data_IF_663716237010
#
_entry.id   IF_663716237010
#
_cell.length_a   1.000
_cell.length_b   1.000
_cell.length_c   1.000
_cell.angle_alpha   90.00
_cell.angle_beta   90.00
_cell.angle_gamma   90.00
#
_symmetry.space_group_name_H-M   'P 1'
#
loop_
_entity.id
_entity.type
_entity.pdbx_description
1 polymer ?
#
# COMPACT_ATOMS: atom_id res chain seq x y z
N UNK A 1 2.93 -9.59 -14.01
CA UNK A 1 2.60 -9.91 -12.88
C UNK A 1 3.28 -9.32 -11.60
N UNK A 2 4.76 -9.78 -11.60
CA UNK A 2 5.61 -9.06 -10.84
C UNK A 2 6.36 -7.64 -11.58
N UNK A 3 5.84 -7.67 -12.69
CA UNK A 3 6.56 -6.10 -13.39
C UNK A 3 5.55 -5.48 -13.25
N UNK A 4 4.32 -5.81 -13.40
CA UNK A 4 3.43 -4.90 -13.58
C UNK A 4 2.96 -4.67 -11.49
N UNK A 5 3.25 -5.52 -10.68
CA UNK A 5 3.16 -5.04 -9.25
C UNK A 5 4.12 -3.75 -9.28
N UNK A 6 5.32 -4.27 -9.34
CA UNK A 6 6.62 -3.06 -9.49
C UNK A 6 6.09 -1.77 -9.66
N UNK A 7 5.73 -2.15 -10.97
CA UNK A 7 5.41 -0.79 -11.38
C UNK A 7 3.93 0.26 -10.72
N UNK A 8 3.41 -0.51 -10.38
CA UNK A 8 2.52 0.36 -9.19
C UNK A 8 3.00 0.35 -7.74
N UNK A 9 3.77 0.03 -7.39
CA UNK A 9 4.78 0.09 -6.31
C UNK A 9 5.54 1.15 -6.16
N UNK A 10 6.56 1.61 -7.62
CA UNK A 10 7.23 2.64 -8.16
C UNK A 10 6.44 3.51 -7.95
N UNK A 11 5.01 3.44 -8.80
CA UNK A 11 4.03 4.72 -9.11
C UNK A 11 3.46 5.09 -7.82
N UNK A 12 3.64 4.65 -6.83
CA UNK A 12 3.09 5.29 -5.14
C UNK A 12 4.20 5.69 -4.90
N UNK A 13 5.40 5.16 -5.12
CA UNK A 13 6.79 5.83 -4.88
C UNK A 13 6.99 7.36 -5.00
N UNK A 14 6.99 7.53 -6.82
CA UNK A 14 7.42 8.09 -7.53
C UNK A 14 5.74 9.64 -7.51
N UNK A 15 4.53 8.98 -6.77
CA UNK A 15 3.56 9.98 -6.59
C UNK A 15 4.32 10.43 -5.16
N UNK A 16 4.66 9.86 -4.03
CA UNK A 16 4.95 10.51 -2.86
C UNK A 16 6.03 11.52 -3.17
N UNK A 17 6.83 10.89 -4.30
CA UNK A 17 8.13 12.06 -4.13
C UNK A 17 7.91 12.66 -5.48
N UNK A 18 7.18 12.88 -6.04
CA UNK A 18 6.86 14.27 -6.99
C UNK A 18 6.07 15.26 -6.03
N UNK A 19 5.40 15.04 -5.15
CA UNK A 19 4.30 15.99 -4.25
C UNK A 19 4.95 16.50 -3.01
N UNK A 20 6.49 15.84 -2.89
CA UNK A 20 7.60 16.13 -2.15
C UNK A 20 8.25 17.76 -2.27
N UNK A 21 7.98 17.72 -3.53
CA UNK A 21 8.64 19.02 -4.59
C UNK A 21 7.55 20.22 -5.07
N UNK A 22 6.64 20.31 -5.05
CA UNK A 22 5.79 21.41 -5.28
C UNK A 22 5.03 22.19 -3.77
N UNK A 23 5.65 21.23 -2.51
CA UNK A 23 5.18 21.73 -1.47
C UNK A 23 5.88 22.78 -0.61
N UNK A 24 7.08 23.05 -1.07
CA UNK A 24 8.22 23.80 -0.17
C UNK A 24 7.85 25.30 0.21
N UNK A 25 6.59 25.80 -0.57
CA UNK A 25 6.18 26.94 -0.23
C UNK A 25 5.32 27.50 1.08
N UNK A 26 4.49 26.62 1.30
CA UNK A 26 3.85 27.67 2.50
C UNK A 26 3.25 26.12 3.64
N UNK A 27 3.13 26.00 4.13
CA UNK A 27 2.62 25.68 5.31
C UNK A 27 2.95 23.98 5.69
N UNK A 28 3.87 23.06 6.54
CA UNK A 28 3.62 22.42 7.46
C UNK A 28 2.37 21.29 7.62
N UNK A 29 2.39 20.55 6.04
CA UNK A 29 1.53 19.13 6.22
C UNK A 29 2.69 17.57 5.90
N UNK A 30 2.97 17.92 7.28
CA UNK A 30 3.67 16.64 7.39
C UNK A 30 3.06 15.72 6.38
N UNK A 31 3.66 14.99 5.66
CA UNK A 31 3.41 13.85 5.01
C UNK A 31 2.95 12.89 6.32
N UNK A 32 1.65 12.69 6.78
CA UNK A 32 1.23 11.71 7.52
C UNK A 32 1.70 9.94 6.72
N UNK A 33 2.27 9.43 6.59
CA UNK A 33 2.22 8.07 6.33
C UNK A 33 0.88 7.64 7.04
N UNK A 34 0.23 7.48 5.79
CA UNK A 34 -1.36 6.97 6.45
C UNK A 34 -1.14 5.73 7.36
N UNK A 35 -1.39 5.79 8.87
CA UNK A 35 -0.74 5.07 9.64
C UNK A 35 -2.19 4.29 9.82
N UNK A 36 -1.86 3.43 9.68
CA UNK A 36 -3.10 2.35 9.98
C UNK A 36 -3.91 2.67 11.66
N UNK A 37 -5.23 2.79 10.95
CA UNK A 37 -6.29 3.62 12.32
C UNK A 37 -6.98 2.16 12.28
N UNK A 38 -7.61 1.83 13.69
CA UNK A 38 -8.36 0.90 14.26
C UNK A 38 -9.82 1.12 13.54
N UNK A 39 -10.21 0.10 12.26
CA UNK A 39 -11.74 0.18 12.20
C UNK A 39 -12.63 0.77 13.66
N UNK A 40 -13.98 1.45 13.30
CA UNK A 40 -15.31 1.45 14.07
C UNK A 40 -15.57 0.47 14.56
N UNK A 41 -16.26 0.31 15.81
CA UNK A 41 -17.11 -0.99 15.87
C UNK A 41 -17.71 -1.67 15.32
N UNK A 42 -18.14 -2.92 14.98
CA UNK A 42 -18.68 -3.41 13.60
C UNK A 42 -17.89 -3.71 12.66
N UNK A 43 -16.82 -3.32 12.37
CA UNK A 43 -16.12 -3.83 11.17
C UNK A 43 -15.08 -4.20 11.27
N UNK A 44 -14.90 -5.55 10.23
CA UNK A 44 -13.72 -7.00 10.34
C UNK A 44 -12.80 -6.26 9.61
N UNK A 45 -10.79 -6.42 10.46
CA UNK A 45 -10.16 -5.84 9.52
C UNK A 45 -10.28 -7.38 8.64
N UNK A 46 -9.55 -6.73 7.67
CA UNK A 46 -8.96 -7.88 6.14
C UNK A 46 -8.01 -7.50 5.91
N UNK A 47 -6.83 -8.65 6.16
CA UNK A 47 -5.68 -8.58 5.20
C UNK A 47 -5.25 -9.28 4.26
N UNK A 48 -5.09 -8.84 3.39
CA UNK A 48 -4.83 -9.74 1.79
C UNK A 48 -3.05 -9.55 1.54
N UNK A 49 -2.57 -10.30 0.82
CA UNK A 49 -1.52 -11.00 0.14
C UNK A 49 -1.25 -11.57 -0.94
N UNK A 50 -0.49 -11.10 -1.78
CA UNK A 50 -0.04 -12.22 -2.75
C UNK A 50 1.15 -12.77 -2.96
N UNK A 51 1.60 -13.67 -3.70
CA UNK A 51 3.12 -14.06 -3.68
C UNK A 51 3.09 -14.90 -5.69
N UNK A 52 4.32 -13.91 -5.33
CA UNK A 52 4.54 -14.34 -6.94
C UNK A 52 5.78 -15.18 -7.31
N UNK A 53 5.58 -16.56 -7.83
CA UNK A 53 6.80 -17.72 -7.47
C UNK A 53 6.79 -17.39 -9.48
N UNK A 54 7.93 -16.79 -9.92
CA UNK A 54 8.77 -16.68 -11.67
C UNK A 54 9.35 -18.30 -11.67
N UNK A 55 9.96 -19.32 -10.87
CA UNK A 55 10.56 -20.27 -11.34
C UNK A 55 9.62 -21.23 -11.34
N UNK A 56 8.12 -21.45 -10.81
CA UNK A 56 7.11 -22.36 -11.01
C UNK A 56 6.11 -22.24 -11.44
N UNK A 57 5.98 -20.28 -12.11
CA UNK A 57 5.04 -20.01 -12.99
C UNK A 57 3.76 -19.29 -12.30
N UNK A 58 3.93 -19.44 -10.81
CA UNK A 58 2.76 -19.50 -9.82
C UNK A 58 2.58 -18.66 -9.17
N UNK A 59 1.33 -17.66 -8.83
CA UNK A 59 0.69 -16.74 -8.54
C UNK A 59 0.05 -17.42 -7.05
N UNK A 60 0.22 -17.26 -5.84
CA UNK A 60 -0.95 -17.41 -4.63
C UNK A 60 -1.26 -16.30 -3.99
N UNK A 61 -2.67 -16.24 -3.63
CA UNK A 61 -3.14 -14.93 -3.00
C UNK A 61 -4.06 -15.84 -1.45
N UNK A 62 -3.62 -14.82 -0.73
CA UNK A 62 -3.99 -14.82 0.84
C UNK A 62 -4.83 -13.45 1.38
N UNK A 63 -5.89 -14.16 2.32
CA UNK A 63 -6.96 -12.79 2.85
C UNK A 63 -7.23 -13.71 4.22
N UNK A 64 -7.38 -12.49 5.38
CA UNK A 64 -7.66 -13.41 6.71
C UNK A 64 -8.61 -12.06 7.25
N UNK A 65 -9.88 -12.58 7.74
CA UNK A 65 -10.75 -11.88 7.79
C UNK A 65 -10.79 -11.87 9.51
N UNK A 66 -10.18 -10.71 10.37
CA UNK A 66 -10.24 -10.93 11.68
C UNK A 66 -11.42 -9.93 12.30
N UNK A 67 -11.91 -10.41 13.54
CA UNK A 67 -12.96 -9.10 14.40
C UNK A 67 -12.11 -8.91 15.84
N UNK A 68 -11.09 -8.15 15.27
CA UNK A 68 -10.04 -7.18 16.69
C UNK A 68 -10.51 -6.36 17.89
#
# INVERSE_FOLDING_TARGET
MWEDWLSVQQLQHDTVAANTQHDRRDNTQQQQALRWQKPAVGWYKCNVDAGFHKALNKTSFGWCLRDD
#
